data_IF_415320078854
#
_entry.id   IF_415320078854
#
_cell.length_a   1.000
_cell.length_b   1.000
_cell.length_c   1.000
_cell.angle_alpha   90.00
_cell.angle_beta   90.00
_cell.angle_gamma   90.00
#
_symmetry.space_group_name_H-M   'P 1'
#
loop_
_entity.id
_entity.type
_entity.pdbx_description
1 polymer ?
#
# COMPACT_ATOMS: atom_id res chain seq x y z
N UNK A 1 -26.53 10.70 36.25
CA UNK A 1 -25.88 9.90 35.51
C UNK A 1 -24.19 10.02 36.08
N UNK A 2 -24.11 8.86 36.80
CA UNK A 2 -22.34 8.59 37.71
C UNK A 2 -21.65 8.04 36.49
N UNK A 3 -20.99 9.28 35.49
CA UNK A 3 -19.40 8.36 35.24
C UNK A 3 -19.11 6.85 34.76
N UNK A 4 -18.97 7.07 33.39
CA UNK A 4 -18.39 5.87 32.59
C UNK A 4 -16.85 5.79 32.74
N UNK A 5 -16.33 6.94 33.18
CA UNK A 5 -14.92 7.37 33.22
C UNK A 5 -13.99 6.50 34.90
N UNK A 6 -15.32 6.03 35.72
CA UNK A 6 -14.72 5.21 36.90
C UNK A 6 -15.15 3.61 36.36
N UNK A 7 -15.16 3.36 35.80
CA UNK A 7 -15.59 1.42 36.12
C UNK A 7 -13.97 1.15 35.14
N UNK A 8 -13.52 1.74 34.65
CA UNK A 8 -11.72 1.66 33.64
C UNK A 8 -10.32 1.43 34.47
N UNK A 9 -10.48 1.98 35.77
CA UNK A 9 -8.93 1.73 36.51
C UNK A 9 -9.65 -0.02 37.01
N UNK A 10 -9.55 -0.07 35.88
CA UNK A 10 -9.01 -2.13 35.95
C UNK A 10 -7.44 -1.76 35.91
N UNK A 11 -7.21 -2.76 36.89
CA UNK A 11 -5.44 -2.72 37.50
C UNK A 11 -4.69 -3.17 35.73
N UNK A 12 -3.83 -2.10 35.33
CA UNK A 12 -3.53 -2.46 33.71
C UNK A 12 -3.51 -1.14 32.96
N UNK A 13 -4.44 -0.62 33.39
CA UNK A 13 -5.03 0.64 32.41
C UNK A 13 -3.97 1.70 32.40
N UNK A 14 -4.07 2.12 30.94
CA UNK A 14 -3.20 3.61 30.52
C UNK A 14 -3.69 4.57 29.83
N UNK A 15 -3.31 5.87 29.28
CA UNK A 15 -3.43 6.59 28.37
C UNK A 15 -2.12 7.17 27.95
N UNK A 16 -2.34 7.87 26.81
CA UNK A 16 -1.07 8.20 26.19
C UNK A 16 -1.53 9.48 25.51
N UNK A 17 -0.61 10.40 25.38
CA UNK A 17 -0.85 11.40 24.58
C UNK A 17 0.62 11.73 23.58
N UNK A 18 0.74 12.41 22.30
CA UNK A 18 1.63 12.55 21.59
C UNK A 18 1.39 14.11 21.35
N UNK A 19 1.66 15.24 21.99
CA UNK A 19 1.85 16.42 21.84
C UNK A 19 2.96 17.29 21.06
N UNK A 20 2.96 17.67 19.71
CA UNK A 20 3.66 18.17 18.62
C UNK A 20 3.76 19.52 19.15
N UNK A 21 4.82 20.16 18.74
CA UNK A 21 5.26 21.62 18.91
C UNK A 21 6.18 21.91 17.33
N UNK A 22 5.53 22.95 16.58
CA UNK A 22 6.12 23.40 15.29
C UNK A 22 5.55 25.10 15.15
N UNK A 23 5.87 25.53 13.55
CA UNK A 23 5.57 26.95 13.53
C UNK A 23 4.12 27.25 13.97
N UNK A 24 2.92 26.44 13.78
CA UNK A 24 2.04 27.00 14.17
C UNK A 24 1.37 26.89 16.09
N UNK A 25 2.25 26.31 16.68
CA UNK A 25 2.18 26.45 17.70
C UNK A 25 2.49 24.67 18.70
N UNK A 26 2.24 24.60 19.41
CA UNK A 26 2.10 23.04 20.16
C UNK A 26 0.29 22.63 19.98
N UNK A 27 -0.01 21.65 19.29
CA UNK A 27 -1.16 20.39 19.55
C UNK A 27 -1.15 19.42 19.69
N UNK A 28 -2.19 18.72 19.89
CA UNK A 28 -1.97 17.50 20.32
C UNK A 28 -2.10 16.30 18.78
N UNK A 29 -0.92 15.88 18.77
CA UNK A 29 -0.53 14.82 17.08
C UNK A 29 -1.44 13.95 17.63
N UNK A 30 -1.51 13.25 18.78
CA UNK A 30 -2.52 11.82 18.40
C UNK A 30 -2.42 11.35 19.95
N UNK A 31 -3.50 10.66 20.34
CA UNK A 31 -3.88 10.35 21.90
C UNK A 31 -4.67 9.24 21.90
N UNK A 32 -4.58 8.39 22.91
CA UNK A 32 -4.71 6.82 22.71
C UNK A 32 -4.95 6.61 24.50
N UNK A 33 -5.79 5.29 24.62
CA UNK A 33 -5.96 4.26 26.06
C UNK A 33 -6.03 3.24 25.49
N UNK A 34 -5.65 2.02 26.62
CA UNK A 34 -5.23 0.57 26.56
C UNK A 34 -5.49 0.23 27.92
N UNK A 35 -5.36 -0.99 28.06
CA UNK A 35 -4.66 -2.19 29.07
C UNK A 35 -3.42 -3.15 28.87
N UNK A 36 -2.89 -2.74 29.66
CA UNK A 36 -1.26 -3.70 29.60
C UNK A 36 -1.92 -5.03 29.50
N UNK A 37 -0.97 -5.56 28.74
CA UNK A 37 -1.18 -7.55 28.69
C UNK A 37 -2.29 -7.64 27.66
N UNK A 38 -2.88 -6.52 26.95
CA UNK A 38 -4.41 -6.66 26.16
C UNK A 38 -3.64 -6.23 24.82
N UNK A 39 -3.78 -6.82 23.58
CA UNK A 39 -3.82 -5.88 22.44
C UNK A 39 -3.81 -4.34 22.26
N UNK A 40 -2.95 -3.61 22.00
CA UNK A 40 -2.95 -2.19 22.35
C UNK A 40 -3.84 -1.61 21.11
N UNK A 41 -4.84 -0.82 21.09
CA UNK A 41 -5.83 -0.42 19.71
C UNK A 41 -4.89 0.28 18.78
N UNK A 42 -3.83 0.96 18.85
CA UNK A 42 -3.20 2.12 17.91
C UNK A 42 -2.43 0.83 16.84
N UNK A 43 -1.40 -0.38 17.87
CA UNK A 43 -0.09 -0.94 17.77
C UNK A 43 -0.79 -2.34 17.17
N UNK A 44 -1.35 -2.98 17.89
CA UNK A 44 -1.80 -4.05 18.05
C UNK A 44 -0.80 -4.88 18.70
N UNK A 45 0.20 -4.45 19.28
CA UNK A 45 0.89 -5.16 19.91
C UNK A 45 0.58 -5.38 21.49
N UNK A 46 1.01 -6.89 22.21
CA UNK A 46 0.68 -6.42 23.59
C UNK A 46 1.45 -6.41 24.25
N UNK A 47 1.57 -5.24 25.07
CA UNK A 47 2.87 -4.74 25.87
C UNK A 47 2.47 -5.11 27.62
N UNK A 48 3.81 -5.43 27.97
CA UNK A 48 3.70 -6.03 29.32
C UNK A 48 4.02 -4.49 30.56
N UNK A 49 4.44 -3.69 29.71
CA UNK A 49 4.52 -2.20 30.85
C UNK A 49 4.64 -1.13 29.89
N UNK A 50 4.22 0.10 30.71
CA UNK A 50 4.04 1.69 29.83
C UNK A 50 5.41 1.90 29.09
N UNK A 51 6.65 1.14 29.18
CA UNK A 51 7.63 1.70 28.46
C UNK A 51 7.80 1.39 27.16
N UNK A 52 6.74 -0.49 26.99
CA UNK A 52 6.67 -0.58 26.13
C UNK A 52 5.49 -0.24 25.36
N UNK A 53 4.89 0.17 25.27
CA UNK A 53 3.52 1.25 25.05
C UNK A 53 4.12 2.10 24.31
N UNK A 54 4.64 3.22 25.18
CA UNK A 54 5.29 4.39 24.80
C UNK A 54 6.16 4.10 23.25
N UNK A 55 7.27 3.67 23.84
CA UNK A 55 7.72 2.98 22.34
C UNK A 55 7.46 2.60 21.41
N UNK A 56 6.41 1.55 20.97
CA UNK A 56 5.87 1.13 20.20
C UNK A 56 4.76 1.85 19.51
N UNK A 57 3.92 3.09 20.47
CA UNK A 57 3.04 4.04 20.03
C UNK A 57 3.98 5.56 19.50
N UNK A 58 5.10 5.79 19.93
CA UNK A 58 5.74 6.79 19.56
C UNK A 58 6.38 6.88 18.40
N UNK A 59 7.31 5.84 18.12
CA UNK A 59 8.04 5.20 16.91
C UNK A 59 7.53 5.14 15.37
N UNK A 60 5.97 4.47 15.80
CA UNK A 60 4.67 4.78 14.92
C UNK A 60 4.13 6.31 14.22
N UNK A 61 4.13 6.85 15.54
CA UNK A 61 2.86 8.21 15.24
C UNK A 61 4.19 8.94 14.53
N UNK A 62 5.74 9.08 15.36
CA UNK A 62 6.66 10.06 14.43
C UNK A 62 7.24 9.54 12.89
N UNK A 63 6.79 8.38 13.17
CA UNK A 63 7.22 7.74 11.44
C UNK A 63 6.04 7.92 10.27
N UNK A 64 4.65 7.82 10.79
CA UNK A 64 3.47 8.59 9.72
C UNK A 64 3.56 9.89 9.52
N UNK A 65 4.05 11.26 10.63
CA UNK A 65 3.86 12.37 10.83
C UNK A 65 5.02 12.56 9.43
N UNK A 66 6.50 11.79 9.55
CA UNK A 66 6.84 12.30 8.68
C UNK A 66 7.05 11.18 6.88
N UNK A 67 6.70 10.52 6.79
CA UNK A 67 5.53 9.73 5.80
C UNK A 67 4.63 10.46 5.17
N UNK A 68 4.00 11.09 5.85
CA UNK A 68 2.54 12.10 5.95
C UNK A 68 3.43 13.47 5.05
N UNK A 69 4.07 14.00 5.85
CA UNK A 69 4.72 15.43 5.13
C UNK A 69 5.70 14.66 3.77
N UNK A 70 6.50 13.81 3.83
CA UNK A 70 6.74 13.65 2.58
C UNK A 70 6.21 13.27 1.52
N UNK A 71 4.78 12.97 1.55
CA UNK A 71 3.76 12.65 0.99
C UNK A 71 3.50 14.19 0.14
N UNK A 72 2.93 14.84 1.58
CA UNK A 72 2.44 16.17 1.11
C UNK A 72 3.01 17.26 0.11
N UNK A 73 4.52 16.86 0.33
CA UNK A 73 5.56 17.67 -0.54
C UNK A 73 5.59 17.01 -2.28
N UNK A 74 5.26 15.53 -2.33
CA UNK A 74 5.35 14.57 -3.17
C UNK A 74 4.09 15.79 -4.46
N UNK A 75 3.06 15.61 -3.65
CA UNK A 75 1.25 15.95 -3.77
C UNK A 75 1.91 17.53 -4.34
N UNK A 76 2.28 18.08 -3.38
CA UNK A 76 2.38 19.89 -4.02
C UNK A 76 3.16 19.69 -5.10
N UNK A 77 4.48 19.34 -5.08
CA UNK A 77 5.29 19.35 -6.35
C UNK A 77 4.65 18.80 -7.40
N UNK A 78 3.82 17.58 -7.77
CA UNK A 78 3.30 17.44 -8.80
C UNK A 78 2.28 18.38 -9.30
N UNK A 79 1.55 19.10 -8.33
CA UNK A 79 0.52 20.34 -8.65
C UNK A 79 1.07 21.49 -8.53
N UNK A 80 2.54 21.54 -8.46
CA UNK A 80 3.19 22.97 -9.22
C UNK A 80 3.02 23.94 -8.26
N UNK A 81 2.49 23.38 -6.39
CA UNK A 81 2.68 24.57 -5.72
C UNK A 81 3.62 24.35 -4.32
N UNK A 82 3.51 25.49 -3.87
CA UNK A 82 5.07 25.57 -3.23
C UNK A 82 5.24 24.11 -2.02
N UNK A 83 6.38 23.85 -1.50
CA UNK A 83 6.21 22.57 -0.55
C UNK A 83 5.39 23.37 0.76
N UNK A 84 4.86 21.90 1.22
CA UNK A 84 3.99 22.37 2.92
C UNK A 84 5.07 22.55 3.94
N UNK A 85 4.88 23.48 4.96
CA UNK A 85 5.78 23.37 6.55
C UNK A 85 5.78 22.47 7.09
N UNK A 86 6.91 21.94 7.32
CA UNK A 86 6.42 20.49 8.12
C UNK A 86 5.16 21.00 9.39
N UNK A 87 4.44 19.81 9.88
CA UNK A 87 3.70 20.30 10.44
C UNK A 87 4.20 20.65 12.54
N UNK A 88 5.10 19.34 12.71
CA UNK A 88 5.90 19.41 14.08
C UNK A 88 7.19 19.64 13.88
N UNK A 89 7.82 20.18 14.92
CA UNK A 89 9.78 20.12 14.46
C UNK A 89 10.06 19.21 16.04
N UNK A 90 9.08 19.01 16.53
CA UNK A 90 9.75 18.60 18.35
C UNK A 90 8.28 17.47 18.26
N UNK A 91 7.87 16.63 19.08
CA UNK A 91 7.30 15.87 19.41
C UNK A 91 7.52 15.43 20.89
N UNK A 92 6.71 15.31 21.77
CA UNK A 92 6.73 15.12 23.60
C UNK A 92 5.58 13.67 23.37
N UNK A 93 6.21 12.38 23.92
CA UNK A 93 5.27 11.59 24.07
C UNK A 93 5.00 11.43 25.42
N UNK A 94 3.38 11.46 26.53
CA UNK A 94 3.42 11.13 28.09
C UNK A 94 2.67 9.88 28.36
N UNK A 95 3.07 9.27 28.53
CA UNK A 95 2.45 7.83 29.22
C UNK A 95 1.49 8.12 30.42
N UNK A 96 0.67 7.89 30.89
CA UNK A 96 -0.08 7.44 32.11
C UNK A 96 -0.70 6.52 32.77
N UNK A 97 -0.32 6.15 34.15
CA UNK A 97 -1.26 5.23 34.22
C UNK A 97 -2.87 5.13 34.67
N UNK A 98 -3.76 3.91 34.74
CA UNK A 98 -4.62 4.04 35.21
C UNK A 98 -5.25 5.00 36.60
N UNK A 99 -4.07 4.83 37.47
CA UNK A 99 -4.71 6.78 38.41
C UNK A 99 -4.13 7.60 37.94
N UNK A 100 -3.87 7.88 36.74
CA UNK A 100 -3.41 9.48 35.76
C UNK A 100 -2.01 10.14 36.60
N UNK A 101 -0.85 8.85 37.10
CA UNK A 101 0.39 9.21 37.13
C UNK A 101 1.38 8.68 36.17
N UNK A 102 2.01 9.63 35.41
CA UNK A 102 3.06 9.69 34.28
C UNK A 102 4.06 8.47 35.13
N UNK A 103 3.89 7.50 34.04
CA UNK A 103 4.91 6.38 34.22
C UNK A 103 5.96 6.89 32.89
N UNK A 104 5.87 7.73 31.88
CA UNK A 104 6.94 7.76 30.57
C UNK A 104 6.62 8.69 30.40
N UNK A 105 8.07 9.96 30.58
CA UNK A 105 7.62 11.56 29.02
C UNK A 105 8.99 11.32 28.04
N UNK A 106 8.91 10.84 27.00
CA UNK A 106 10.05 11.39 26.15
C UNK A 106 9.70 12.15 25.09
N UNK A 107 10.84 13.15 25.16
CA UNK A 107 11.01 14.26 23.53
C UNK A 107 12.06 13.74 22.34
N UNK A 108 11.48 13.92 21.05
CA UNK A 108 12.54 13.53 20.17
C UNK A 108 12.00 14.66 19.47
N UNK A 109 13.35 15.23 18.27
CA UNK A 109 13.04 16.55 17.58
C UNK A 109 13.17 15.10 15.91
N UNK A 110 11.90 15.85 15.63
CA UNK A 110 11.55 15.09 13.86
C UNK A 110 13.00 16.09 12.53
N UNK A 111 12.79 15.15 11.85
CA UNK A 111 13.75 15.53 11.25
C UNK A 111 13.33 15.15 9.58
N UNK A 112 12.83 15.54 8.47
CA UNK A 112 12.45 15.05 7.23
C UNK A 112 13.35 15.37 6.20
N UNK A 113 13.71 14.51 5.73
CA UNK A 113 14.36 13.74 4.44
C UNK A 113 14.08 14.99 3.30
N UNK A 114 14.94 15.71 2.23
CA UNK A 114 14.10 16.24 1.41
C UNK A 114 14.05 15.14 0.14
N UNK A 115 12.82 15.78 -0.06
CA UNK A 115 12.11 15.39 -1.55
C UNK A 115 12.93 14.94 -2.71
N UNK A 116 13.74 14.17 -3.26
CA UNK A 116 14.65 14.12 -4.62
C UNK A 116 13.69 14.36 -5.95
N UNK A 117 14.33 14.28 -7.09
CA UNK A 117 13.55 14.28 -8.58
C UNK A 117 13.32 12.12 -8.19
N UNK A 118 14.16 11.81 -8.50
CA UNK A 118 13.97 10.64 -7.83
C UNK A 118 12.64 9.90 -7.45
N UNK A 119 12.25 10.61 -6.09
CA UNK A 119 10.89 10.12 -5.52
C UNK A 119 9.87 10.72 -6.13
N UNK A 120 9.34 11.99 -6.86
CA UNK A 120 8.79 12.29 -7.84
C UNK A 120 8.66 11.44 -9.07
N UNK A 121 9.42 10.90 -9.70
CA UNK A 121 9.72 9.94 -11.00
C UNK A 121 8.98 8.56 -9.94
N UNK A 122 9.18 8.12 -8.96
CA UNK A 122 8.51 6.84 -8.44
C UNK A 122 7.27 7.36 -7.76
N UNK A 123 6.86 8.36 -7.51
CA UNK A 123 5.72 8.66 -7.03
C UNK A 123 4.75 8.97 -8.05
N UNK A 124 5.40 9.25 -9.05
CA UNK A 124 4.34 9.29 -10.45
C UNK A 124 3.95 8.14 -11.31
N UNK A 125 5.04 7.09 -10.97
CA UNK A 125 4.71 5.90 -11.87
C UNK A 125 3.49 5.33 -10.64
N UNK A 126 4.08 5.42 -8.85
CA UNK A 126 2.83 4.58 -8.71
C UNK A 126 1.25 5.33 -8.41
N UNK A 127 1.24 6.65 -8.77
CA UNK A 127 -0.37 7.44 -9.20
C UNK A 127 -0.47 6.98 -10.49
N UNK A 128 -0.20 7.20 -11.30
CA UNK A 128 -0.29 6.14 -13.14
C UNK A 128 -1.02 4.57 -13.09
N UNK A 129 -0.44 3.83 -11.77
CA UNK A 129 -0.56 2.38 -11.76
C UNK A 129 -1.96 2.41 -10.69
N UNK A 130 -1.95 3.60 -9.92
CA UNK A 130 -3.30 3.12 -8.93
C UNK A 130 -4.82 4.14 -9.71
N UNK A 131 -4.31 5.07 -11.04
CA UNK A 131 -4.86 5.70 -11.74
C UNK A 131 -5.89 4.45 -12.76
N UNK A 132 -4.81 3.38 -13.04
CA UNK A 132 -5.20 2.98 -14.16
C UNK A 132 -5.59 1.69 -13.42
N UNK A 133 -5.35 0.88 -11.99
CA UNK A 133 -6.21 0.40 -11.39
C UNK A 133 -7.77 0.85 -11.11
N UNK A 134 -7.81 2.29 -10.52
CA UNK A 134 -9.35 2.73 -10.09
C UNK A 134 -10.02 2.47 -11.38
N UNK A 135 -9.71 3.24 -12.87
CA UNK A 135 -10.36 3.47 -14.19
C UNK A 135 -10.53 1.86 -14.38
N UNK A 136 -10.04 0.76 -14.42
CA UNK A 136 -10.03 -0.66 -14.51
C UNK A 136 -11.37 -1.02 -13.22
N UNK A 137 -11.08 -0.85 -11.97
CA UNK A 137 -12.32 -0.73 -11.14
C UNK A 137 -13.87 -0.11 -11.82
N UNK A 138 -13.56 1.18 -12.09
CA UNK A 138 -14.85 1.91 -12.00
C UNK A 138 -15.59 1.01 -13.25
N UNK A 139 -14.89 1.28 -14.40
CA UNK A 139 -15.20 0.43 -15.86
C UNK A 139 -16.11 -1.02 -15.18
N UNK A 140 -15.24 -1.93 -14.18
CA UNK A 140 -15.77 -3.25 -14.32
C UNK A 140 -17.42 -3.23 -13.39
N UNK A 141 -17.15 -2.02 -12.26
CA UNK A 141 -18.55 -1.44 -11.73
C UNK A 141 -19.61 -1.29 -12.69
N UNK A 142 -19.11 -0.36 -13.29
CA UNK A 142 -20.47 0.51 -14.44
C UNK A 142 -20.87 -0.59 -15.49
N UNK A 143 -20.05 -1.83 -15.69
CA UNK A 143 -20.35 -2.91 -16.30
C UNK A 143 -21.32 -3.84 -15.46
N UNK A 144 -21.07 -4.43 -14.77
CA UNK A 144 -22.41 -4.89 -13.45
C UNK A 144 -23.22 -3.76 -13.22
N UNK A 145 -23.59 -3.24 -12.91
CA UNK A 145 -24.58 -2.10 -12.95
C UNK A 145 -25.36 -2.03 -14.24
N UNK A 146 -24.47 -1.75 -15.33
CA UNK A 146 -25.71 -2.04 -16.53
C UNK A 146 -26.13 -3.15 -17.11
N UNK A 147 -25.04 -4.42 -16.06
CA UNK A 147 -25.70 -5.96 -16.78
C UNK A 147 -26.82 -6.29 -15.96
N UNK A 148 -27.10 -4.97 -14.89
CA UNK A 148 -27.98 -5.47 -13.79
C UNK A 148 -27.62 -6.48 -12.75
N UNK A 149 -25.94 -7.00 -12.75
CA UNK A 149 -25.59 -7.85 -11.76
C UNK A 149 -25.53 -6.98 -10.14
N UNK A 150 -25.63 -5.47 -9.97
CA UNK A 150 -25.49 -5.06 -9.19
C UNK A 150 -26.19 -3.70 -9.28
N UNK A 151 -27.11 -3.20 -7.74
CA UNK A 151 -27.52 -2.02 -7.61
C UNK A 151 -26.15 -0.83 -7.51
N UNK A 152 -26.65 0.25 -8.02
CA UNK A 152 -26.09 1.66 -7.13
C UNK A 152 -25.95 1.88 -6.28
N UNK A 153 -24.56 2.26 -5.54
CA UNK A 153 -25.20 2.75 -3.73
C UNK A 153 -25.87 3.48 -3.59
N UNK A 154 -27.30 3.11 -2.85
CA UNK A 154 -28.25 4.06 -2.66
C UNK A 154 -27.88 5.12 -0.96
N UNK A 155 -27.08 4.40 -0.40
CA UNK A 155 -26.77 4.80 0.69
C UNK A 155 -25.62 4.32 1.79
N UNK A 156 -25.66 5.63 2.51
CA UNK A 156 -24.06 4.93 2.97
C UNK A 156 -23.87 3.42 3.93
N UNK A 157 -22.73 2.98 3.58
CA UNK A 157 -22.55 1.72 3.40
C UNK A 157 -22.52 1.23 5.44
N UNK A 158 -22.87 0.09 6.16
CA UNK A 158 -22.55 0.25 7.69
C UNK A 158 -21.08 0.63 7.94
N UNK A 159 -20.76 1.28 8.99
CA UNK A 159 -19.67 1.20 9.08
C UNK A 159 -18.85 -0.42 9.38
N UNK A 160 -18.85 -1.14 9.94
CA UNK A 160 -18.47 -2.38 9.95
C UNK A 160 -18.11 -3.42 8.86
N UNK A 161 -19.23 -2.78 7.68
CA UNK A 161 -19.31 -3.76 6.03
C UNK A 161 -17.87 -2.18 5.22
N UNK A 162 -18.47 -1.51 5.84
CA UNK A 162 -17.04 0.08 5.15
C UNK A 162 -15.90 -0.48 5.68
N UNK A 163 -15.78 -0.74 6.46
CA UNK A 163 -14.41 -1.06 7.33
C UNK A 163 -13.74 -2.27 6.57
N UNK A 164 -14.61 -3.61 6.55
CA UNK A 164 -14.10 -5.04 5.89
C UNK A 164 -14.18 -5.07 4.48
N UNK A 165 -14.56 -3.17 3.84
CA UNK A 165 -14.78 -3.21 1.87
C UNK A 165 -12.67 -2.65 2.30
N UNK A 166 -12.95 -1.46 3.28
CA UNK A 166 -11.23 -1.60 3.18
C UNK A 166 -10.35 -2.11 3.44
N UNK A 167 -10.76 -3.10 4.45
CA UNK A 167 -9.65 -4.29 4.59
C UNK A 167 -9.38 -4.93 3.03
N UNK A 168 -10.20 -5.53 2.28
CA UNK A 168 -10.42 -6.60 1.41
C UNK A 168 -9.29 -5.45 0.54
N UNK A 169 -9.69 -4.17 -0.04
CA UNK A 169 -9.21 -3.56 -0.63
C UNK A 169 -7.22 -3.24 -0.51
N UNK A 170 -7.22 -3.43 0.52
CA UNK A 170 -5.74 -3.06 0.89
C UNK A 170 -4.97 -4.53 0.56
N UNK A 171 -5.80 -5.99 0.65
CA UNK A 171 -5.72 -6.63 0.84
C UNK A 171 -4.86 -7.22 -0.82
N UNK A 172 -6.24 -6.59 -1.77
CA UNK A 172 -6.13 -6.63 -3.26
C UNK A 172 -4.42 -5.98 -3.57
N UNK A 173 -4.89 -4.66 -3.34
CA UNK A 173 -3.52 -4.29 -3.12
C UNK A 173 -2.06 -4.65 -2.56
N UNK A 174 -2.03 -5.19 -1.50
CA UNK A 174 -0.82 -5.81 -1.23
C UNK A 174 -0.37 -7.23 -2.18
N UNK A 175 -1.01 -8.05 -2.60
CA UNK A 175 -1.42 -9.22 -3.25
C UNK A 175 -0.57 -8.63 -4.89
N UNK A 176 -1.24 -7.40 -5.09
CA UNK A 176 -0.36 -6.55 -6.44
C UNK A 176 0.81 -6.00 -6.59
N UNK A 177 1.42 -5.88 -4.84
CA UNK A 177 2.78 -5.26 -4.94
C UNK A 177 3.34 -6.58 -4.35
N UNK A 178 3.22 -7.92 -4.04
CA UNK A 178 4.00 -8.50 -3.98
C UNK A 178 4.65 -9.70 -5.02
N UNK A 179 3.94 -8.93 -5.92
CA UNK A 179 4.24 -9.74 -7.47
C UNK A 179 4.86 -8.73 -8.71
N UNK A 180 5.64 -9.09 -9.40
CA UNK A 180 6.09 -7.75 -10.58
C UNK A 180 4.63 -7.29 -11.75
N UNK A 181 5.21 -5.94 -12.07
CA UNK A 181 3.95 -5.79 -12.67
C UNK A 181 3.51 -6.58 -14.02
N UNK A 182 2.74 -6.82 -14.27
CA UNK A 182 1.68 -7.68 -15.17
C UNK A 182 2.24 -6.91 -16.58
N UNK A 183 2.44 -5.93 -16.84
CA UNK A 183 2.77 -5.44 -18.10
C UNK A 183 4.20 -5.16 -17.94
N UNK A 184 4.43 -5.21 -17.21
CA UNK A 184 6.41 -5.40 -17.55
C UNK A 184 6.81 -6.70 -17.59
N UNK A 185 6.08 -7.87 -17.28
CA UNK A 185 6.19 -9.60 -17.87
C UNK A 185 5.93 -9.39 -18.52
N UNK A 186 4.94 -9.16 -19.75
CA UNK A 186 4.44 -8.87 -21.26
C UNK A 186 5.30 -8.26 -21.78
N UNK A 187 5.73 -7.62 -21.70
CA UNK A 187 6.46 -6.80 -22.46
C UNK A 187 8.81 -7.46 -22.65
N UNK A 188 8.51 -8.07 -21.36
CA UNK A 188 9.73 -8.76 -21.59
C UNK A 188 9.37 -10.41 -21.83
N UNK A 189 8.50 -10.59 -22.19
CA UNK A 189 8.37 -12.00 -22.78
C UNK A 189 8.12 -11.86 -24.49
N UNK A 190 7.74 -10.34 -24.57
CA UNK A 190 7.51 -10.27 -26.13
C UNK A 190 8.74 -9.90 -26.63
N UNK A 191 9.60 -8.88 -25.50
CA UNK A 191 11.07 -8.70 -26.48
C UNK A 191 11.60 -10.11 -26.69
N UNK A 192 11.61 -11.11 -25.52
CA UNK A 192 12.41 -12.52 -25.71
C UNK A 192 11.63 -13.10 -26.95
N UNK A 193 10.37 -13.36 -27.37
CA UNK A 193 10.13 -14.01 -28.35
C UNK A 193 9.98 -13.39 -30.08
N UNK A 194 10.28 -11.79 -29.57
CA UNK A 194 10.64 -11.02 -31.14
C UNK A 194 12.46 -11.34 -31.53
N UNK A 195 13.10 -11.56 -29.92
CA UNK A 195 14.52 -11.65 -30.52
C UNK A 195 14.49 -13.20 -30.98
N UNK A 196 13.86 -14.14 -30.24
CA UNK A 196 14.09 -15.46 -30.78
C UNK A 196 14.02 -15.79 -32.24
N UNK A 197 12.63 -15.22 -32.67
CA UNK A 197 11.99 -15.01 -34.00
C UNK A 197 12.79 -14.14 -34.90
N UNK A 198 13.84 -13.83 -34.58
CA UNK A 198 14.81 -12.54 -35.32
C UNK A 198 15.74 -13.76 -35.74
N UNK A 199 16.11 -14.73 -34.40
CA UNK A 199 17.56 -15.68 -34.73
C UNK A 199 17.12 -16.75 -35.60
N UNK A 200 16.16 -17.30 -35.28
CA UNK A 200 15.81 -18.25 -36.18
C UNK A 200 15.20 -17.70 -37.91
N UNK A 201 14.70 -16.38 -37.85
CA UNK A 201 14.67 -16.04 -39.34
C UNK A 201 16.09 -15.64 -40.21
N UNK A 202 17.44 -15.31 -38.91
CA UNK A 202 18.21 -15.07 -39.73
C UNK A 202 19.08 -16.55 -40.15
N UNK A 203 18.91 -17.29 -38.97
CA UNK A 203 19.44 -19.01 -39.83
C UNK A 203 18.92 -19.10 -40.31
N UNK A 204 17.95 -19.35 -40.73
CA UNK A 204 17.18 -19.93 -41.96
C UNK A 204 17.53 -18.68 -43.59
N UNK A 205 17.61 -17.63 -43.22
CA UNK A 205 18.11 -16.74 -44.43
C UNK A 205 19.79 -17.28 -44.29
N UNK A 206 19.95 -17.00 -43.78
CA UNK A 206 21.98 -17.84 -43.64
C UNK A 206 21.63 -19.20 -44.48
N UNK A 207 20.63 -19.87 -43.78
CA UNK A 207 20.42 -21.59 -44.58
C UNK A 207 20.72 -21.41 -46.27
N UNK A 208 20.20 -20.22 -46.91
CA UNK A 208 19.69 -20.46 -48.38
C UNK A 208 21.39 -19.63 -48.89
N UNK A 209 22.17 -19.07 -48.01
CA UNK A 209 23.24 -18.68 -48.30
C UNK A 209 24.87 -19.45 -48.43
N UNK A 210 24.56 -20.72 -47.74
CA UNK A 210 25.43 -21.97 -47.51
C UNK A 210 26.90 -21.44 -46.91
N UNK A 211 26.21 -20.46 -45.80
CA UNK A 211 27.65 -20.16 -44.87
C UNK A 211 27.67 -21.13 -43.78
N UNK A 212 28.35 -21.79 -43.50
CA UNK A 212 27.61 -22.73 -42.43
C UNK A 212 28.25 -22.15 -41.15
N UNK A 213 29.35 -21.62 -40.88
CA UNK A 213 29.86 -20.82 -39.32
C UNK A 213 29.19 -20.05 -39.22
N UNK A 214 28.23 -19.05 -40.12
CA UNK A 214 27.21 -17.98 -39.62
C UNK A 214 25.81 -18.90 -39.41
N UNK A 215 25.33 -20.21 -39.56
CA UNK A 215 24.25 -20.64 -39.35
C UNK A 215 24.12 -21.31 -37.87
N UNK A 216 25.38 -21.96 -37.78
CA UNK A 216 25.68 -22.33 -36.33
C UNK A 216 25.20 -21.30 -35.14
N UNK A 217 26.38 -20.08 -35.77
CA UNK A 217 26.27 -18.83 -34.29
C UNK A 217 24.85 -18.44 -34.42
N UNK A 218 24.40 -18.73 -35.28
CA UNK A 218 22.44 -18.10 -35.25
C UNK A 218 21.77 -18.89 -34.35
N UNK A 219 21.92 -20.40 -34.61
CA UNK A 219 21.00 -22.06 -33.85
C UNK A 219 21.86 -21.66 -32.67
N UNK A 220 22.83 -20.96 -32.15
CA UNK A 220 23.18 -20.95 -30.93
C UNK A 220 22.88 -19.82 -29.98
N UNK A 221 22.53 -18.60 -30.95
CA UNK A 221 22.10 -17.21 -30.43
C UNK A 221 20.35 -17.63 -30.18
N UNK A 222 19.71 -18.67 -31.16
CA UNK A 222 18.25 -18.51 -30.78
C UNK A 222 18.33 -19.95 -29.65
N UNK A 223 18.75 -20.64 -29.05
CA UNK A 223 18.96 -21.94 -27.93
C UNK A 223 18.91 -20.85 -27.04
N UNK A 224 20.12 -20.17 -26.96
CA UNK A 224 20.28 -19.06 -25.96
C UNK A 224 19.06 -18.25 -25.41
N UNK A 225 18.05 -18.00 -26.48
CA UNK A 225 16.61 -17.01 -26.10
C UNK A 225 15.59 -17.96 -25.42
N UNK A 226 15.70 -19.43 -26.14
CA UNK A 226 14.67 -19.84 -25.84
C UNK A 226 14.38 -20.62 -24.22
N UNK A 227 15.28 -20.92 -23.26
CA UNK A 227 14.92 -20.72 -22.01
C UNK A 227 14.70 -19.52 -21.44
N UNK A 228 14.97 -17.93 -22.12
CA UNK A 228 14.14 -17.14 -21.27
C UNK A 228 13.00 -16.80 -22.02
N UNK A 229 12.72 -17.50 -22.87
CA UNK A 229 10.83 -17.21 -23.36
C UNK A 229 10.12 -18.14 -22.31
N UNK A 230 11.05 -19.08 -22.32
CA UNK A 230 10.03 -20.19 -21.28
C UNK A 230 9.89 -19.96 -19.89
N UNK A 231 10.85 -19.05 -19.10
CA UNK A 231 10.97 -18.77 -17.91
C UNK A 231 9.92 -17.34 -18.11
N UNK A 232 9.89 -16.47 -18.80
CA UNK A 232 8.51 -15.14 -18.87
C UNK A 232 7.25 -15.61 -19.26
N UNK A 233 6.98 -16.95 -19.54
CA UNK A 233 6.10 -17.71 -20.09
C UNK A 233 5.47 -17.81 -18.85
N UNK A 234 6.00 -18.18 -18.31
CA UNK A 234 5.84 -19.19 -16.65
C UNK A 234 5.82 -18.75 -15.66
N UNK A 235 6.67 -17.19 -16.17
CA UNK A 235 6.19 -16.16 -14.78
C UNK A 235 5.52 -15.18 -15.07
N UNK A 236 5.00 -15.21 -16.16
CA UNK A 236 3.92 -14.46 -16.70
C UNK A 236 2.16 -15.39 -16.40
N UNK A 237 2.29 -16.78 -16.48
CA UNK A 237 1.24 -17.47 -16.08
C UNK A 237 0.76 -17.37 -14.50
N UNK A 238 1.55 -17.32 -13.46
CA UNK A 238 1.58 -17.01 -12.47
C UNK A 238 1.35 -15.81 -11.56
N UNK A 239 2.44 -14.47 -12.53
CA UNK A 239 1.87 -13.44 -12.22
C UNK A 239 0.11 -12.90 -12.46
N UNK A 240 -0.23 -13.70 -14.25
CA UNK A 240 -2.21 -13.15 -14.27
C UNK A 240 -2.82 -14.26 -13.29
N UNK A 241 -2.45 -15.15 -12.42
CA UNK A 241 -2.98 -15.86 -11.31
C UNK A 241 -3.22 -15.00 -10.05
N UNK A 242 -1.91 -14.05 -9.47
CA UNK A 242 -2.00 -13.03 -8.65
C UNK A 242 -2.94 -11.87 -8.87
N UNK A 243 -2.59 -11.66 -9.62
CA UNK A 243 -3.71 -10.68 -10.33
C UNK A 243 -5.30 -11.50 -10.37
N UNK A 244 -5.31 -11.84 -10.93
CA UNK A 244 -6.48 -12.30 -10.74
C UNK A 244 -7.57 -12.74 -9.39
N UNK A 245 -6.59 -13.16 -8.66
CA UNK A 245 -7.10 -13.80 -7.29
C UNK A 245 -7.15 -11.92 -6.51
N UNK A 246 -6.08 -11.22 -6.68
CA UNK A 246 -6.61 -9.62 -6.19
C UNK A 246 -7.75 -8.77 -7.18
N UNK A 247 -8.02 -9.55 -8.26
CA UNK A 247 -9.42 -8.74 -8.96
C UNK A 247 -10.74 -9.63 -8.34
N UNK A 248 -10.61 -11.25 -7.57
CA UNK A 248 -11.56 -11.75 -7.23
C UNK A 248 -11.55 -11.24 -5.61
N UNK A 249 -11.18 -10.47 -5.33
CA UNK A 249 -11.00 -10.16 -3.75
C UNK A 249 -11.66 -8.52 -3.56
N UNK A 250 -11.16 -7.61 -4.92
CA UNK A 250 -11.58 -6.50 -5.10
C UNK A 250 -13.14 -6.96 -5.70
N UNK A 251 -13.47 -7.30 -6.58
CA UNK A 251 -15.23 -8.12 -6.69
C UNK A 251 -15.86 -8.39 -5.45
N UNK A 252 -14.97 -8.83 -4.96
CA UNK A 252 -16.21 -9.08 -3.39
C UNK A 252 -16.29 -7.91 -2.74
N UNK A 253 -15.37 -7.13 -2.63
CA UNK A 253 -15.34 -5.77 -1.80
C UNK A 253 -16.52 -4.49 -2.72
N UNK A 254 -16.29 -5.05 -4.01
CA UNK A 254 -17.50 -4.21 -4.95
C UNK A 254 -18.68 -4.63 -4.55
N UNK A 255 -19.24 -6.22 -4.72
CA UNK A 255 -20.48 -6.98 -4.16
C UNK A 255 -20.48 -6.28 -2.45
N UNK A 256 -20.06 -6.30 -1.95
CA UNK A 256 -19.98 -6.16 -0.23
C UNK A 256 -20.52 -4.48 -0.18
N UNK A 257 -19.68 -3.94 -0.92
CA UNK A 257 -20.14 -1.98 -1.44
C UNK A 257 -21.35 -1.64 -2.17
N UNK A 258 -22.15 -2.80 -2.98
CA UNK A 258 -23.49 -2.64 -3.21
C UNK A 258 -24.73 -2.94 -3.10
N UNK A 259 -24.19 -3.93 -1.81
CA UNK A 259 -25.26 -4.67 -0.76
C UNK A 259 -26.50 -3.82 -0.30
N UNK A 260 -27.50 -3.54 -1.10
CA UNK A 260 -28.66 -2.95 0.00
C UNK A 260 -28.54 -3.06 1.44
N UNK A 261 -28.97 -1.91 1.78
CA UNK A 261 -29.06 -2.50 3.69
C UNK A 261 -30.42 -3.32 3.76
N UNK A 262 -30.46 -4.41 4.47
CA UNK A 262 -31.51 -5.29 5.13
C UNK A 262 -32.58 -4.41 5.44
N UNK A 263 -34.20 -4.37 5.07
CA UNK A 263 -35.21 -3.89 4.76
C UNK A 263 -35.64 -3.67 6.48
N UNK A 264 -35.66 -3.26 7.25
CA UNK A 264 -36.18 -3.17 8.23
C UNK A 264 -37.77 -3.50 8.62
#
# INVERSE_FOLDING_TARGET
MPDNHARRTAAGGYTWQIVGRGPAGAAVAESGEGVLAAPDPHTGRVCANHIEVGTAVFDGVAADLVVEHRNAVLEARIDGRPDPAPPFDELTLIVRDGDGVERLSTTATLTYPAVTVADLDTYRAELATAEKHERRRRERRDRAVAAGTCAPPSSPLDPRVARLVRELRVEAATVREEVPDLDHCRAQLALAQHTLHAALAAAEQRRQSDNSDDIDYAYAFAQRWTPRVRRWAAILELITEAYLDADAVDALADRLSLRAPPAE
#
